data_IF_195000796156
#
_entry.id   IF_195000796156
#
_cell.length_a   1.000
_cell.length_b   1.000
_cell.length_c   1.000
_cell.angle_alpha   90.00
_cell.angle_beta   90.00
_cell.angle_gamma   90.00
#
_symmetry.space_group_name_H-M   'P 1'
#
loop_
_entity.id
_entity.type
_entity.pdbx_description
1 polymer ?
#
# COMPACT_ATOMS: atom_id res chain seq x y z
N UNK A 1 -15.34 9.14 -9.47
CA UNK A 1 -15.22 7.97 -9.25
C UNK A 1 -15.37 6.72 -10.24
N UNK A 2 -15.58 6.79 -11.60
CA UNK A 2 -16.18 6.10 -12.72
C UNK A 2 -14.79 5.07 -13.27
N UNK A 3 -13.71 5.91 -12.99
CA UNK A 3 -12.68 5.32 -13.45
C UNK A 3 -12.01 4.43 -12.80
N UNK A 4 -12.24 4.39 -11.41
CA UNK A 4 -11.44 3.62 -10.34
C UNK A 4 -11.83 2.23 -10.71
N UNK A 5 -13.64 2.17 -10.45
CA UNK A 5 -14.87 1.13 -10.63
C UNK A 5 -14.78 0.52 -12.02
N UNK A 6 -14.26 0.95 -13.06
CA UNK A 6 -13.99 0.36 -14.36
C UNK A 6 -12.64 -0.55 -14.04
N UNK A 7 -11.66 0.28 -13.78
CA UNK A 7 -10.68 -0.40 -13.61
C UNK A 7 -10.54 -1.34 -12.70
N UNK A 8 -11.19 -1.72 -12.20
CA UNK A 8 -11.85 -2.39 -10.70
C UNK A 8 -12.22 -4.10 -11.81
N UNK A 9 -13.32 -3.50 -12.19
CA UNK A 9 -14.36 -3.89 -13.22
C UNK A 9 -13.34 -5.06 -14.13
N UNK A 10 -12.78 -4.51 -14.87
CA UNK A 10 -12.45 -5.09 -16.27
C UNK A 10 -10.76 -5.58 -15.78
N UNK A 11 -10.47 -5.22 -14.82
CA UNK A 11 -9.14 -6.42 -14.06
C UNK A 11 -9.23 -7.10 -12.82
N UNK A 12 -11.05 -7.12 -12.59
CA UNK A 12 -11.15 -8.46 -11.47
C UNK A 12 -10.19 -9.55 -12.24
N UNK A 13 -9.31 -10.36 -11.33
CA UNK A 13 -8.80 -11.91 -11.63
C UNK A 13 -9.71 -12.84 -10.75
N UNK A 14 -10.08 -12.43 -9.77
CA UNK A 14 -11.07 -13.28 -8.54
C UNK A 14 -11.81 -12.83 -7.61
N UNK A 15 -12.86 -13.45 -7.32
CA UNK A 15 -14.13 -12.71 -6.38
C UNK A 15 -14.39 -13.49 -5.09
N UNK A 16 -14.49 -13.11 -4.05
CA UNK A 16 -14.35 -13.49 -2.50
C UNK A 16 -15.74 -12.71 -2.01
N UNK A 17 -17.28 -12.72 -2.78
CA UNK A 17 -17.94 -12.07 -2.41
C UNK A 17 -18.45 -10.79 -2.40
N UNK A 18 -17.79 -9.76 -1.62
CA UNK A 18 -17.75 -8.10 -1.96
C UNK A 18 -16.21 -7.91 -2.30
N UNK A 19 -15.43 -9.02 -2.01
CA UNK A 19 -13.99 -8.83 -2.12
C UNK A 19 -13.44 -8.98 -3.75
N UNK A 20 -12.77 -8.27 -4.26
CA UNK A 20 -12.17 -8.51 -5.69
C UNK A 20 -10.57 -8.95 -5.47
N UNK A 21 -10.19 -9.89 -6.23
CA UNK A 21 -8.34 -9.69 -6.45
C UNK A 21 -8.32 -9.00 -7.64
N UNK A 22 -7.78 -7.94 -7.61
CA UNK A 22 -7.21 -7.18 -9.15
C UNK A 22 -5.74 -7.49 -9.46
N UNK A 23 -5.88 -7.63 -11.00
CA UNK A 23 -4.46 -7.53 -11.57
C UNK A 23 -3.43 -6.98 -11.19
N UNK A 24 -2.59 -7.37 -10.62
CA UNK A 24 -1.10 -6.58 -9.64
C UNK A 24 0.01 -7.19 -10.20
N UNK A 25 0.53 -7.01 -11.18
CA UNK A 25 2.21 -7.49 -11.86
C UNK A 25 3.17 -6.11 -11.96
N UNK A 26 4.25 -6.72 -11.95
CA UNK A 26 5.20 -6.07 -12.14
C UNK A 26 5.32 -5.02 -12.49
N UNK A 27 4.80 -4.44 -14.03
CA UNK A 27 4.51 -4.07 -14.84
C UNK A 27 3.35 -3.47 -14.99
N UNK A 28 2.31 -4.28 -14.29
CA UNK A 28 0.55 -3.69 -14.72
C UNK A 28 0.16 -3.45 -12.92
N UNK A 29 -0.41 -2.44 -12.57
CA UNK A 29 -1.29 -2.30 -11.70
C UNK A 29 -1.81 -1.39 -11.67
N UNK A 30 -2.52 -0.86 -10.77
CA UNK A 30 -3.24 0.47 -9.67
C UNK A 30 -2.02 0.68 -8.71
N UNK A 31 -1.42 1.87 -8.69
CA UNK A 31 -0.76 2.32 -6.92
C UNK A 31 -1.83 3.86 -6.36
N UNK A 32 -1.59 3.04 -5.41
CA UNK A 32 -2.55 4.36 -4.25
C UNK A 32 -1.64 4.93 -3.00
N UNK A 33 -1.52 5.62 -2.93
CA UNK A 33 -0.82 6.40 -2.43
C UNK A 33 -1.77 6.34 -0.85
N UNK A 34 -1.07 6.10 0.34
CA UNK A 34 -1.76 5.85 1.58
C UNK A 34 -1.16 6.68 2.71
N UNK A 35 -1.65 6.93 3.09
CA UNK A 35 -1.39 7.71 4.22
C UNK A 35 -1.94 7.22 5.94
N UNK A 36 -1.10 6.89 6.80
CA UNK A 36 -1.27 6.25 7.98
C UNK A 36 -0.33 6.71 9.59
N UNK A 37 -0.78 6.42 10.50
CA UNK A 37 -0.54 6.91 12.06
C UNK A 37 0.95 5.84 12.03
N UNK A 38 1.00 4.94 12.07
CA UNK A 38 2.06 4.55 12.31
C UNK A 38 2.49 2.79 11.12
N UNK A 39 3.08 1.99 12.15
CA UNK A 39 3.57 0.59 11.28
C UNK A 39 3.21 -0.32 12.40
N UNK A 40 3.67 -1.37 12.18
CA UNK A 40 3.96 -2.48 13.49
C UNK A 40 4.09 -3.45 13.09
N UNK A 41 4.94 -4.86 13.32
CA UNK A 41 4.54 -6.14 12.88
C UNK A 41 3.15 -6.79 12.96
N UNK A 42 3.17 -8.00 12.10
CA UNK A 42 1.90 -8.37 12.15
C UNK A 42 2.11 -9.62 11.69
N UNK A 43 1.75 -10.89 12.29
CA UNK A 43 1.43 -12.66 11.83
C UNK A 43 0.32 -12.65 10.59
N UNK A 44 -0.83 -12.01 11.24
CA UNK A 44 -1.96 -12.01 10.11
C UNK A 44 -1.88 -11.32 8.75
N UNK A 45 -0.67 -10.51 8.16
CA UNK A 45 -0.13 -10.36 6.99
C UNK A 45 0.43 -10.80 6.48
N UNK A 46 0.74 -11.53 5.40
CA UNK A 46 1.97 -12.31 4.66
C UNK A 46 3.01 -11.26 4.73
N UNK A 47 2.73 -9.93 4.37
CA UNK A 47 4.01 -9.22 4.46
C UNK A 47 4.64 -8.67 5.97
N UNK A 48 4.24 -9.14 7.02
CA UNK A 48 4.82 -9.65 8.23
C UNK A 48 4.71 -7.50 8.74
N UNK A 49 4.05 -7.05 8.24
CA UNK A 49 3.67 -5.91 8.75
C UNK A 49 2.30 -5.16 8.50
N UNK A 50 1.47 -4.80 9.38
CA UNK A 50 0.09 -3.65 9.27
C UNK A 50 0.59 -2.12 9.78
N UNK A 51 -0.55 -1.43 8.84
CA UNK A 51 -0.45 0.28 9.14
C UNK A 51 -1.80 0.45 10.43
N UNK A 52 -0.90 0.99 10.54
CA UNK A 52 -2.36 1.97 11.79
C UNK A 52 -2.94 2.93 10.64
N UNK A 53 -4.30 2.47 10.90
CA UNK A 53 -5.21 3.80 10.21
C UNK A 53 -5.03 4.10 8.76
N UNK A 54 -4.87 3.22 8.00
CA UNK A 54 -4.49 3.39 6.56
C UNK A 54 -5.76 4.17 6.49
N UNK A 55 -5.56 5.07 5.21
CA UNK A 55 -6.22 6.06 4.33
C UNK A 55 -5.81 5.98 3.22
N UNK A 56 -6.62 6.09 2.23
CA UNK A 56 -6.14 6.39 0.62
C UNK A 56 -5.93 7.80 0.50
N UNK A 57 -4.83 8.16 0.25
CA UNK A 57 -4.87 9.74 0.25
C UNK A 57 -4.71 10.12 -1.32
N UNK A 58 -4.44 9.33 -2.26
CA UNK A 58 -4.37 9.58 -3.67
C UNK A 58 -4.72 8.14 -4.03
N UNK A 59 -4.94 8.12 -5.27
CA UNK A 59 -5.09 7.08 -6.38
C UNK A 59 -3.76 7.94 -7.77
N UNK A 60 -2.66 6.81 -7.95
CA UNK A 60 -1.85 7.30 -8.34
C UNK A 60 -1.49 6.74 -9.73
N UNK A 61 -2.65 7.54 -10.85
CA UNK A 61 -2.64 6.84 -12.27
C UNK A 61 -1.16 7.51 -12.97
N UNK A 62 -0.25 8.46 -12.46
CA UNK A 62 0.75 8.91 -13.25
C UNK A 62 1.56 7.99 -13.16
N UNK A 63 1.90 6.51 -11.50
CA UNK A 63 2.89 6.28 -11.44
C UNK A 63 2.73 4.45 -11.75
N UNK A 64 3.38 4.38 -12.16
CA UNK A 64 3.34 2.24 -13.14
C UNK A 64 3.85 1.72 -11.45
N UNK A 65 2.82 0.14 -11.44
CA UNK A 65 3.24 -0.59 -10.65
C UNK A 65 4.66 -0.82 -10.10
N UNK A 66 5.62 -1.23 -10.94
CA UNK A 66 6.99 -1.44 -10.39
C UNK A 66 7.59 -0.07 -9.60
N UNK A 67 7.14 0.85 -9.91
CA UNK A 67 7.24 2.19 -9.02
C UNK A 67 7.23 2.03 -7.84
N UNK A 68 5.81 1.34 -7.42
CA UNK A 68 5.46 1.01 -5.79
C UNK A 68 6.02 1.02 -4.75
N UNK A 69 5.98 1.94 -3.52
CA UNK A 69 7.13 1.35 -2.67
C UNK A 69 7.34 -0.05 -2.21
N UNK A 70 8.41 -0.91 -1.99
CA UNK A 70 8.62 -2.55 -1.73
C UNK A 70 8.36 -2.63 -0.51
N UNK A 71 8.64 -3.78 -0.06
CA UNK A 71 8.34 -3.71 1.23
C UNK A 71 9.35 -3.92 1.93
N UNK A 72 10.50 -4.29 1.74
CA UNK A 72 12.28 -3.36 2.54
C UNK A 72 11.99 -2.16 2.99
N UNK A 73 11.54 -0.99 1.89
CA UNK A 73 11.61 -0.28 2.05
C UNK A 73 10.23 0.66 3.61
N UNK A 74 9.56 -0.50 3.30
CA UNK A 74 8.76 -0.43 4.54
C UNK A 74 8.62 -1.17 5.61
N UNK A 75 9.88 -1.95 5.72
CA UNK A 75 10.19 -2.59 7.15
C UNK A 75 11.67 -1.84 7.67
N UNK A 76 12.24 -1.28 6.26
CA UNK A 76 13.38 -0.05 7.26
C UNK A 76 12.47 0.91 7.77
N UNK A 77 11.52 1.36 7.11
CA UNK A 77 10.96 2.88 7.78
C UNK A 77 10.52 2.00 9.22
N UNK A 78 9.59 0.84 9.26
CA UNK A 78 9.69 0.01 10.12
C UNK A 78 10.10 0.14 11.90
N UNK A 79 11.79 -0.48 11.36
CA UNK A 79 12.63 -0.44 11.83
C UNK A 79 13.04 0.85 12.59
N UNK A 80 12.98 1.78 11.93
CA UNK A 80 13.44 3.07 11.93
C UNK A 80 12.56 4.12 13.15
N UNK A 81 11.20 3.37 13.25
CA UNK A 81 9.91 4.14 14.11
C UNK A 81 10.10 2.96 15.12
N UNK A 82 10.95 1.71 15.18
CA UNK A 82 10.81 0.89 16.61
C UNK A 82 11.98 1.39 17.36
N UNK A 83 13.79 1.70 16.35
CA UNK A 83 14.43 2.51 17.25
C UNK A 83 14.05 3.75 17.53
N UNK A 84 13.42 4.35 17.07
CA UNK A 84 12.80 5.86 17.44
C UNK A 84 12.01 5.98 18.49
N UNK A 85 11.49 5.15 19.38
CA UNK A 85 10.60 4.94 20.52
C UNK A 85 8.67 5.38 19.55
N UNK A 86 8.81 4.64 18.73
CA UNK A 86 7.30 4.94 17.85
C UNK A 86 7.13 5.94 17.22
N UNK A 87 7.49 7.37 17.04
CA UNK A 87 7.20 8.10 16.33
C UNK A 87 7.37 8.14 14.95
N UNK A 88 6.37 8.20 13.60
CA UNK A 88 6.85 8.60 12.53
C UNK A 88 7.27 10.10 12.37
N UNK A 89 8.64 10.86 11.83
CA UNK A 89 8.77 12.06 11.49
C UNK A 89 8.37 12.25 10.28
N UNK A 90 7.57 12.85 9.88
CA UNK A 90 6.87 13.47 8.83
C UNK A 90 7.50 14.39 8.41
N UNK A 91 8.91 14.03 7.70
CA UNK A 91 9.80 15.05 7.21
C UNK A 91 10.97 14.53 6.32
N UNK A 92 11.63 13.44 6.00
CA UNK A 92 12.14 12.94 4.93
C UNK A 92 11.47 12.40 3.75
N UNK A 93 11.42 14.02 2.50
CA UNK A 93 11.08 13.23 1.58
C UNK A 93 12.33 12.49 0.75
N UNK A 94 11.76 11.10 0.20
CA UNK A 94 12.75 11.01 -0.81
C UNK A 94 12.55 11.34 -2.06
#
# INVERSE_FOLDING_TARGET
MKQIDKFVRDHTTDRFGPVRAVRAERDFGLVLEIAFEGLQRSTRHKSGVAMRFPRVSRIRWDKPAREADALDSVLDLLDAIERGGGRVNAGEKA
#
